data_IF_232847273623
#
_entry.id   IF_232847273623
#
_cell.length_a   1.000
_cell.length_b   1.000
_cell.length_c   1.000
_cell.angle_alpha   90.00
_cell.angle_beta   90.00
_cell.angle_gamma   90.00
#
_symmetry.space_group_name_H-M   'P 1'
#
loop_
_entity.id
_entity.type
_entity.pdbx_description
1 polymer ?
#
# COMPACT_ATOMS: atom_id res chain seq x y z
N UNK A 1 -18.33 -11.11 3.52
CA UNK A 1 -17.00 -10.85 4.40
C UNK A 1 -16.44 -9.48 3.92
N UNK A 2 -16.36 -8.97 5.17
CA UNK A 2 -15.35 -7.51 4.98
C UNK A 2 -13.94 -7.63 5.50
N UNK A 3 -13.30 -7.50 5.02
CA UNK A 3 -11.63 -7.81 4.61
C UNK A 3 -11.32 -6.80 5.92
N UNK A 4 -10.60 -6.45 7.11
CA UNK A 4 -9.46 -6.31 7.88
C UNK A 4 -8.23 -6.90 7.95
N UNK A 5 -7.20 -5.21 7.88
CA UNK A 5 -6.00 -5.15 8.05
C UNK A 5 -5.35 -6.79 9.27
N UNK A 6 -4.63 -7.34 8.95
CA UNK A 6 -4.15 -8.43 10.41
C UNK A 6 -3.64 -7.95 10.97
N UNK A 7 -3.23 -6.77 11.66
CA UNK A 7 -2.52 -5.78 12.57
C UNK A 7 -1.87 -6.67 13.99
N UNK A 8 -2.65 -7.37 14.41
CA UNK A 8 -2.50 -8.45 15.86
C UNK A 8 -1.24 -9.70 14.79
N UNK A 9 -1.64 -10.04 14.04
CA UNK A 9 -0.54 -10.93 13.13
C UNK A 9 0.91 -10.25 12.82
N UNK A 10 0.32 -9.12 12.09
CA UNK A 10 2.16 -8.08 11.81
C UNK A 10 2.68 -8.16 13.01
N UNK A 11 2.11 -7.85 14.59
CA UNK A 11 2.27 -7.47 15.51
C UNK A 11 3.36 -8.78 16.26
N UNK A 12 2.69 -9.71 16.03
CA UNK A 12 2.94 -11.28 16.69
C UNK A 12 4.20 -11.60 15.81
N UNK A 13 4.44 -11.35 14.46
CA UNK A 13 5.24 -11.32 13.53
C UNK A 13 6.66 -10.67 13.91
N UNK A 14 6.32 -9.21 14.19
CA UNK A 14 7.77 -8.84 14.30
C UNK A 14 8.08 -8.79 15.88
N UNK A 15 7.24 -9.12 16.84
CA UNK A 15 7.64 -9.58 17.71
C UNK A 15 9.00 -11.02 17.95
N UNK A 16 8.11 -11.55 17.13
CA UNK A 16 8.71 -13.29 17.53
C UNK A 16 10.14 -12.73 16.43
N UNK A 17 10.56 -12.01 15.53
CA UNK A 17 11.39 -11.83 15.27
C UNK A 17 12.58 -11.23 16.23
N UNK A 18 12.11 -10.45 16.76
CA UNK A 18 12.71 -9.68 17.39
C UNK A 18 13.22 -8.24 16.77
N UNK A 19 11.90 -7.94 16.09
CA UNK A 19 12.62 -6.67 15.41
C UNK A 19 13.04 -5.06 14.93
N UNK A 20 12.75 -5.30 16.64
CA UNK A 20 13.51 -3.74 17.00
C UNK A 20 14.74 -3.98 17.31
N UNK A 21 15.01 -5.03 17.78
CA UNK A 21 17.07 -5.39 18.04
C UNK A 21 17.46 -5.24 16.64
N UNK A 22 16.72 -5.99 15.38
CA UNK A 22 17.38 -6.15 14.45
C UNK A 22 17.48 -4.80 13.41
N UNK A 23 16.63 -3.80 13.80
CA UNK A 23 16.88 -2.25 13.31
C UNK A 23 17.24 -1.43 14.13
N UNK A 24 17.27 -1.29 15.10
CA UNK A 24 18.35 -0.72 16.07
C UNK A 24 19.67 -0.47 15.53
N UNK A 25 20.13 -1.79 15.06
CA UNK A 25 21.44 -1.75 14.72
C UNK A 25 22.02 -1.57 13.23
N UNK A 26 20.98 -0.91 12.70
CA UNK A 26 20.81 -0.22 11.49
C UNK A 26 20.80 0.99 11.36
N UNK A 27 21.90 2.04 11.26
CA UNK A 27 21.94 3.52 11.56
C UNK A 27 21.01 3.84 10.65
N UNK A 28 20.26 3.17 9.44
CA UNK A 28 19.64 3.75 8.13
C UNK A 28 18.06 3.74 8.47
N UNK A 29 17.86 2.68 9.79
CA UNK A 29 16.39 2.14 9.99
C UNK A 29 16.22 2.46 11.45
N UNK A 30 17.11 3.04 12.43
CA UNK A 30 17.16 2.87 13.33
C UNK A 30 15.78 3.39 13.99
N UNK A 31 15.07 4.69 13.30
CA UNK A 31 13.95 5.37 13.48
C UNK A 31 12.54 4.67 13.22
N UNK A 32 13.18 3.28 12.24
CA UNK A 32 11.74 2.72 11.96
C UNK A 32 11.53 0.86 12.33
N UNK A 33 11.12 1.45 13.99
CA UNK A 33 10.72 0.64 15.38
C UNK A 33 9.21 -0.21 15.19
N UNK A 34 9.20 -1.06 15.56
CA UNK A 34 8.44 -1.97 15.55
C UNK A 34 6.17 -1.33 15.02
N UNK A 35 6.68 -0.04 16.46
CA UNK A 35 5.53 0.68 16.78
C UNK A 35 5.37 1.72 15.18
N UNK A 36 6.73 2.67 14.90
CA UNK A 36 6.21 2.89 13.82
C UNK A 36 5.65 2.18 12.65
N UNK A 37 6.36 1.08 12.46
CA UNK A 37 5.93 0.40 11.11
C UNK A 37 4.76 -0.06 11.25
N UNK A 38 3.84 -0.74 12.57
CA UNK A 38 2.42 -1.23 12.64
C UNK A 38 1.56 0.55 12.64
N UNK A 39 2.17 1.52 12.79
CA UNK A 39 1.58 2.83 12.27
C UNK A 39 1.42 2.93 10.85
N UNK A 40 2.47 2.89 10.24
CA UNK A 40 2.29 2.94 8.85
C UNK A 40 1.22 2.27 8.42
N UNK A 41 1.74 0.35 8.62
CA UNK A 41 1.23 -0.50 8.31
C UNK A 41 -0.24 -0.18 7.95
N UNK A 42 -0.68 0.00 9.58
CA UNK A 42 -2.47 0.53 10.22
C UNK A 42 -2.67 1.14 8.65
N UNK A 43 -2.47 2.40 8.55
CA UNK A 43 -2.93 3.49 7.55
C UNK A 43 -2.88 3.22 6.13
N UNK A 44 -2.22 2.85 5.65
CA UNK A 44 -2.33 1.49 4.29
C UNK A 44 -3.08 0.42 4.22
N UNK A 45 -3.59 -0.01 5.57
CA UNK A 45 -5.03 -0.80 5.79
C UNK A 45 -5.84 -0.35 5.92
N UNK A 46 -6.21 0.69 6.65
CA UNK A 46 -7.07 1.53 6.69
C UNK A 46 -7.69 2.22 4.99
N UNK A 47 -6.80 2.79 4.43
CA UNK A 47 -6.87 3.25 3.28
C UNK A 47 -7.67 1.80 2.21
N UNK A 48 -6.92 0.66 2.33
CA UNK A 48 -7.46 -0.11 1.62
C UNK A 48 -8.67 -0.81 2.08
N UNK A 49 -8.91 -1.02 3.51
CA UNK A 49 -10.69 -1.30 4.20
C UNK A 49 -11.70 0.04 3.51
N UNK A 50 -11.54 1.09 3.47
CA UNK A 50 -11.76 2.33 3.08
C UNK A 50 -12.16 2.23 1.78
N UNK A 51 -11.37 2.99 0.73
CA UNK A 51 -11.40 3.04 -0.52
C UNK A 51 -10.98 2.01 -1.85
N UNK A 52 -9.80 0.76 -1.58
CA UNK A 52 -9.53 -0.22 -2.49
C UNK A 52 -10.18 -1.14 -2.48
N UNK A 53 -11.38 -1.68 -1.76
CA UNK A 53 -12.10 -3.07 -1.36
C UNK A 53 -13.51 -2.53 -2.50
N UNK A 54 -13.80 -0.93 -2.10
CA UNK A 54 -15.07 -0.68 -2.48
C UNK A 54 -14.94 -0.32 -4.30
N UNK A 55 -13.58 0.29 -4.91
CA UNK A 55 -13.51 0.34 -5.83
C UNK A 55 -12.91 -1.26 -6.79
N UNK A 56 -12.54 -2.05 -5.80
CA UNK A 56 -12.24 -3.58 -6.65
C UNK A 56 -13.35 -3.99 -7.12
N UNK A 57 -14.60 -3.52 -5.88
CA UNK A 57 -16.10 -4.16 -6.81
C UNK A 57 -16.80 -3.29 -7.96
N UNK A 58 -16.39 -2.57 -7.88
CA UNK A 58 -16.86 -1.78 -8.86
C UNK A 58 -16.24 -1.65 -9.86
N UNK A 59 -14.55 -1.82 -9.70
CA UNK A 59 -13.90 -2.43 -11.70
C UNK A 59 -14.34 -3.62 -11.45
N UNK A 60 -14.64 -4.91 -10.51
CA UNK A 60 -14.76 -6.20 -11.58
C UNK A 60 -16.02 -6.13 -12.33
N UNK A 61 -17.09 -5.39 -11.74
CA UNK A 61 -18.35 -5.29 -12.38
C UNK A 61 -18.40 -4.84 -13.89
N UNK A 62 -17.75 -3.36 -13.97
CA UNK A 62 -18.03 -2.37 -15.00
C UNK A 62 -16.96 -3.36 -16.15
N UNK A 63 -15.85 -3.35 -15.54
CA UNK A 63 -14.37 -3.79 -16.64
C UNK A 63 -13.56 -2.72 -17.39
N UNK A 64 -13.02 -3.18 -18.11
CA UNK A 64 -12.40 -2.58 -18.85
C UNK A 64 -13.37 -2.21 -20.21
N UNK A 65 -13.21 -0.74 -20.95
CA UNK A 65 -13.68 -0.33 -22.36
C UNK A 65 -12.61 -0.32 -22.99
N UNK A 66 -12.50 -1.47 -24.34
CA UNK A 66 -12.30 -1.26 -25.38
C UNK A 66 -12.43 -0.18 -26.32
N UNK A 67 -11.71 0.88 -26.77
CA UNK A 67 -12.57 1.96 -27.57
C UNK A 67 -11.18 1.89 -28.77
N UNK A 68 -11.82 1.65 -30.12
CA UNK A 68 -11.31 1.38 -31.36
C UNK A 68 -10.78 2.68 -32.00
N UNK A 69 -11.67 3.78 -31.62
CA UNK A 69 -11.61 5.18 -32.65
C UNK A 69 -11.19 6.39 -31.38
N UNK A 70 -10.50 5.91 -30.58
CA UNK A 70 -9.81 6.93 -29.67
C UNK A 70 -9.50 8.85 -30.20
N UNK A 71 -9.58 9.28 -29.72
CA UNK A 71 -8.77 10.50 -30.16
C UNK A 71 -7.37 10.34 -30.81
N UNK A 72 -6.97 9.50 -30.13
CA UNK A 72 -5.11 9.11 -30.67
C UNK A 72 -4.74 7.48 -31.43
N UNK A 73 -5.76 6.55 -31.67
CA UNK A 73 -6.03 6.04 -31.98
C UNK A 73 -6.71 4.85 -30.76
N UNK A 74 -6.78 3.55 -30.60
CA UNK A 74 -7.44 2.98 -29.77
C UNK A 74 -6.63 3.08 -28.89
N UNK A 75 -7.64 2.91 -27.68
CA UNK A 75 -7.80 3.40 -26.13
C UNK A 75 -8.16 2.45 -25.16
N UNK A 76 -8.04 2.21 -24.06
CA UNK A 76 -8.70 1.22 -23.46
C UNK A 76 -8.99 2.61 -21.88
N UNK A 77 -10.11 2.25 -21.69
CA UNK A 77 -10.61 3.13 -20.57
C UNK A 77 -11.15 2.38 -19.40
N UNK A 78 -10.42 2.90 -18.07
CA UNK A 78 -10.49 2.06 -17.00
C UNK A 78 -11.64 2.79 -16.14
N UNK A 79 -12.52 1.81 -15.15
CA UNK A 79 -13.45 2.51 -14.43
C UNK A 79 -12.84 3.77 -13.88
N UNK A 80 -13.87 4.76 -13.34
CA UNK A 80 -13.72 5.53 -12.82
C UNK A 80 -13.27 5.76 -11.14
N UNK A 81 -13.77 4.70 -10.53
CA UNK A 81 -13.44 4.28 -9.36
C UNK A 81 -11.86 4.35 -9.26
N UNK A 82 -11.25 3.56 -10.55
CA UNK A 82 -9.56 3.65 -10.27
C UNK A 82 -9.00 4.67 -10.36
N UNK A 83 -9.31 5.80 -10.87
CA UNK A 83 -8.62 6.91 -11.36
C UNK A 83 -8.33 7.74 -9.93
N UNK A 84 -9.67 7.49 -9.04
CA UNK A 84 -9.96 8.26 -7.81
C UNK A 84 -8.99 7.57 -6.60
N UNK A 85 -9.36 6.27 -6.45
CA UNK A 85 -8.37 4.78 -6.20
C UNK A 85 -6.73 5.74 -6.13
N UNK A 86 -6.56 5.58 -7.44
CA UNK A 86 -5.00 5.84 -8.00
C UNK A 86 -4.86 7.70 -7.33
N UNK A 87 -5.24 8.29 -7.76
CA UNK A 87 -5.32 9.86 -6.69
C UNK A 87 -4.82 9.58 -5.43
N UNK A 88 -5.78 8.69 -4.48
CA UNK A 88 -5.67 8.68 -3.01
C UNK A 88 -4.36 7.86 -2.80
N UNK A 89 -3.67 7.30 -2.89
CA UNK A 89 -2.94 5.84 -3.28
C UNK A 89 -1.70 7.03 -3.67
N UNK A 90 -1.67 7.73 -4.89
CA UNK A 90 -0.77 8.63 -4.88
C UNK A 90 -0.28 9.62 -4.00
N UNK A 91 -1.29 10.38 -3.68
CA UNK A 91 -1.19 11.42 -2.70
C UNK A 91 -0.50 10.81 -1.27
N UNK A 92 -0.86 9.42 -0.77
CA UNK A 92 -0.56 9.25 0.40
C UNK A 92 0.70 9.08 0.59
N UNK A 93 1.51 9.06 -0.41
CA UNK A 93 2.99 8.54 -0.73
C UNK A 93 3.29 7.22 -0.40
N UNK A 94 2.56 6.37 -0.34
CA UNK A 94 2.91 4.90 0.17
C UNK A 94 3.66 3.97 -1.05
N UNK A 95 3.09 4.60 -2.45
CA UNK A 95 3.66 4.31 -3.16
C UNK A 95 5.70 4.07 -3.14
N UNK A 96 5.76 5.43 -2.70
CA UNK A 96 7.31 5.59 -2.33
C UNK A 96 7.56 5.25 -0.97
N UNK A 97 7.23 4.60 -0.25
CA UNK A 97 7.28 4.79 1.37
C UNK A 97 8.83 3.52 1.40
N UNK A 98 9.56 3.10 0.71
CA UNK A 98 10.96 2.56 0.81
C UNK A 98 11.98 2.68 -0.29
N UNK A 99 11.47 3.60 -1.44
CA UNK A 99 12.23 4.68 -1.74
C UNK A 99 13.60 5.36 -1.11
N UNK A 100 14.56 5.97 -1.52
CA UNK A 100 15.68 6.54 -0.98
C UNK A 100 15.54 7.62 -0.72
N UNK A 101 15.33 8.42 0.37
CA UNK A 101 15.06 9.92 0.59
C UNK A 101 15.46 10.97 -0.37
N UNK A 102 16.28 10.75 -1.11
CA UNK A 102 16.92 11.51 -2.10
C UNK A 102 16.52 11.76 -2.88
N UNK A 103 15.64 10.90 -3.62
CA UNK A 103 14.32 10.53 -4.43
C UNK A 103 12.97 10.80 -4.43
N UNK A 104 12.92 11.63 -3.04
CA UNK A 104 11.17 11.89 -2.72
C UNK A 104 10.88 10.72 -2.09
N UNK A 105 11.60 9.87 -1.44
CA UNK A 105 10.83 8.38 -0.79
C UNK A 105 10.43 8.35 0.74
N UNK A 106 10.12 7.82 1.16
CA UNK A 106 10.34 7.47 2.47
C UNK A 106 11.53 6.87 3.14
N UNK A 107 11.84 6.27 2.79
CA UNK A 107 13.76 5.98 3.33
C UNK A 107 13.43 4.35 4.05
N UNK A 108 11.86 4.06 4.19
CA UNK A 108 11.50 2.87 5.46
C UNK A 108 12.18 1.33 4.83
N UNK A 109 12.25 0.54 5.38
CA UNK A 109 12.75 -0.67 5.59
C UNK A 109 12.29 -1.88 4.66
N UNK A 110 12.66 -2.01 3.87
CA UNK A 110 11.73 -3.30 2.78
C UNK A 110 10.50 -3.75 3.70
N UNK A 111 10.70 -4.35 4.96
CA UNK A 111 9.99 -5.50 5.77
C UNK A 111 8.55 -4.27 6.00
N UNK A 112 8.59 -3.41 5.49
CA UNK A 112 7.45 -1.76 5.49
C UNK A 112 6.45 -2.44 3.98
N UNK A 113 7.29 -2.54 2.89
CA UNK A 113 7.06 -3.11 1.45
C UNK A 113 6.19 -4.52 1.35
N UNK A 114 6.86 -5.30 2.33
CA UNK A 114 6.30 -7.12 2.64
C UNK A 114 5.25 -7.04 3.19
N UNK A 115 4.87 -6.12 4.37
CA UNK A 115 3.43 -6.08 4.95
C UNK A 115 2.34 -5.69 4.45
N UNK A 116 3.29 -4.12 3.64
CA UNK A 116 1.87 -3.78 2.73
C UNK A 116 1.23 -4.34 1.38
N UNK A 117 2.72 -5.10 0.89
CA UNK A 117 1.73 -5.79 -0.38
C UNK A 117 1.34 -6.96 0.10
N UNK A 118 1.06 -7.23 1.29
CA UNK A 118 -0.39 -8.58 1.99
C UNK A 118 -1.40 -7.91 1.98
N UNK A 119 -1.55 -6.79 2.48
CA UNK A 119 -2.41 -5.51 2.41
C UNK A 119 -3.24 -5.99 1.17
N UNK A 120 -2.24 -5.01 0.37
CA UNK A 120 -2.93 -4.82 -0.90
C UNK A 120 -3.17 -6.18 -1.76
N UNK A 121 -2.63 -7.65 -1.62
CA UNK A 121 -2.88 -8.87 -2.14
C UNK A 121 -4.31 -9.25 -1.86
N UNK A 122 -4.35 -9.03 -0.60
CA UNK A 122 -5.82 -9.77 0.33
C UNK A 122 -7.39 -9.29 -0.46
#
# INVERSE_FOLDING_TARGET
>A
MVYKTPIEDFKYNLEMLKYDSLVSNIDKFKDYDAETLLSIVSEIGRLNEQEALSSNKVGDREGLKYITNGKEGPEVQTPDSYKSLYKIVRDSGYVGATMPVEYGGGGAPFTTAILSGEIGIA
#
